data_IF_025653338680
#
_entry.id   IF_025653338680
#
_cell.length_a   1.000
_cell.length_b   1.000
_cell.length_c   1.000
_cell.angle_alpha   90.00
_cell.angle_beta   90.00
_cell.angle_gamma   90.00
#
_symmetry.space_group_name_H-M   'P 1'
#
loop_
_entity.id
_entity.type
_entity.pdbx_description
1 polymer ?
#
# COMPACT_ATOMS: atom_id res chain seq x y z
N UNK A 1 -17.22 0.59 14.43
CA UNK A 1 -15.68 0.74 15.26
C UNK A 1 -15.23 2.07 14.35
N UNK A 2 -14.72 2.65 15.35
CA UNK A 2 -14.02 4.15 15.06
C UNK A 2 -12.59 4.11 13.93
N UNK A 3 -12.53 4.87 13.10
CA UNK A 3 -11.62 4.72 11.93
C UNK A 3 -10.09 4.31 12.74
N UNK A 4 -9.94 5.18 13.37
CA UNK A 4 -8.69 4.75 14.86
C UNK A 4 -8.63 3.21 15.22
N UNK A 5 -9.90 2.36 15.78
CA UNK A 5 -9.29 1.24 15.86
C UNK A 5 -9.15 0.74 14.52
N UNK A 6 -9.76 1.01 13.76
CA UNK A 6 -9.92 -0.03 12.37
C UNK A 6 -8.18 -0.18 11.88
N UNK A 7 -7.72 1.11 12.08
CA UNK A 7 -6.24 1.26 11.67
C UNK A 7 -5.41 0.57 12.82
N UNK A 8 -5.77 0.73 13.94
CA UNK A 8 -5.11 -0.32 15.12
C UNK A 8 -5.23 -1.78 14.87
N UNK A 9 -6.21 -2.37 14.19
CA UNK A 9 -6.50 -3.78 14.07
C UNK A 9 -5.75 -4.41 12.87
N UNK A 10 -5.88 -3.20 11.90
CA UNK A 10 -5.05 -3.59 10.29
C UNK A 10 -3.69 -3.52 11.15
N UNK A 11 -3.15 -2.76 11.35
CA UNK A 11 -2.12 -2.70 12.29
C UNK A 11 -1.00 -3.66 12.75
N UNK A 12 -2.15 -4.07 13.82
CA UNK A 12 -1.91 -5.31 15.08
C UNK A 12 -0.84 -7.21 14.67
N UNK A 13 -1.36 -7.05 13.22
CA UNK A 13 -0.56 -8.08 12.73
C UNK A 13 0.28 -7.49 11.46
N UNK A 14 0.92 -6.56 11.23
CA UNK A 14 2.20 -5.95 10.91
C UNK A 14 3.38 -6.11 11.37
N UNK A 15 3.67 -6.37 12.64
CA UNK A 15 4.72 -7.26 13.05
C UNK A 15 5.31 -8.17 12.07
N UNK A 16 4.19 -9.19 11.81
CA UNK A 16 4.43 -10.10 11.03
C UNK A 16 4.56 -10.39 9.67
N UNK A 17 4.64 -9.17 9.16
CA UNK A 17 5.17 -9.15 7.78
C UNK A 17 6.38 -8.69 7.47
N UNK A 18 7.03 -9.39 6.99
CA UNK A 18 9.02 -9.66 6.66
C UNK A 18 9.41 -8.47 6.62
N UNK A 19 8.54 -7.32 6.00
CA UNK A 19 9.52 -6.55 5.57
C UNK A 19 10.71 -5.37 6.49
N UNK A 20 11.05 -6.00 7.96
CA UNK A 20 12.76 -5.75 8.00
C UNK A 20 12.74 -4.51 8.98
N UNK A 21 11.87 -3.71 8.42
CA UNK A 21 12.04 -2.10 9.59
C UNK A 21 11.34 -2.49 11.11
N UNK A 22 12.49 -1.34 12.01
CA UNK A 22 11.99 -1.89 13.25
C UNK A 22 10.92 -0.41 13.21
N UNK A 23 9.84 -0.55 14.33
CA UNK A 23 9.30 0.46 14.84
C UNK A 23 9.64 1.65 14.93
N UNK A 24 9.28 3.07 15.15
CA UNK A 24 9.36 3.80 16.14
C UNK A 24 8.59 4.53 17.40
N UNK A 25 9.35 4.39 18.51
CA UNK A 25 8.11 4.99 19.41
C UNK A 25 8.69 6.91 19.15
N UNK A 26 7.97 7.29 18.29
CA UNK A 26 7.96 9.06 17.87
C UNK A 26 7.49 9.81 19.41
N UNK A 27 8.21 10.41 19.94
CA UNK A 27 7.98 11.37 20.91
C UNK A 27 7.53 12.73 19.83
N UNK A 28 6.11 12.41 20.17
CA UNK A 28 5.37 14.34 19.65
C UNK A 28 4.90 14.35 17.94
N UNK A 29 3.88 14.98 18.02
CA UNK A 29 3.18 15.65 18.31
C UNK A 29 1.13 15.57 18.66
N UNK A 30 0.65 16.22 19.51
CA UNK A 30 -0.88 16.72 19.98
C UNK A 30 -2.26 16.33 19.17
N UNK A 31 -2.38 15.25 18.74
CA UNK A 31 -3.49 14.89 18.09
C UNK A 31 -4.28 13.38 18.62
N UNK A 32 -3.50 13.15 19.20
CA UNK A 32 -3.97 11.97 20.21
C UNK A 32 -3.62 11.90 21.70
N UNK A 33 -4.32 10.86 22.69
CA UNK A 33 -3.87 10.57 23.71
C UNK A 33 -2.81 9.80 24.03
N UNK A 34 -1.82 10.11 24.98
CA UNK A 34 -1.09 9.08 25.74
C UNK A 34 -1.39 7.77 25.28
N UNK A 35 -2.06 6.77 25.21
CA UNK A 35 -2.74 5.59 24.96
C UNK A 35 -2.31 5.47 23.68
N UNK A 36 -2.48 6.19 22.61
CA UNK A 36 -2.64 6.21 21.07
C UNK A 36 -0.95 6.23 20.80
N UNK A 37 0.03 6.69 21.03
CA UNK A 37 0.97 7.07 21.12
C UNK A 37 2.22 5.85 21.05
N UNK A 38 1.74 4.71 21.74
CA UNK A 38 2.37 3.42 21.55
C UNK A 38 1.80 2.40 20.56
N UNK A 39 0.71 3.17 19.66
CA UNK A 39 0.97 2.24 18.30
C UNK A 39 1.60 2.60 16.92
N UNK A 40 2.72 3.62 17.13
CA UNK A 40 3.50 3.88 15.87
C UNK A 40 3.06 3.04 14.51
N UNK A 41 1.85 3.52 14.05
CA UNK A 41 1.72 2.90 12.72
C UNK A 41 2.96 3.49 11.32
N UNK A 42 3.70 4.20 11.55
CA UNK A 42 4.98 5.58 10.75
C UNK A 42 5.85 4.93 11.24
N UNK A 43 6.39 4.62 9.80
CA UNK A 43 7.91 4.36 9.78
C UNK A 43 8.80 5.39 9.04
N UNK A 44 10.24 5.47 9.42
CA UNK A 44 11.02 6.63 8.60
C UNK A 44 11.18 5.89 7.28
N UNK A 45 10.99 6.62 6.06
CA UNK A 45 11.42 6.75 4.68
C UNK A 45 12.29 7.52 3.87
N UNK A 46 12.91 6.75 3.39
CA UNK A 46 13.72 8.13 2.55
C UNK A 46 13.41 8.19 1.25
N UNK A 47 12.96 9.20 0.64
CA UNK A 47 12.81 9.36 -0.54
C UNK A 47 14.07 9.55 -1.80
N UNK A 48 13.94 9.54 -2.37
CA UNK A 48 14.81 9.87 -3.53
C UNK A 48 15.81 10.78 -3.49
N UNK A 49 15.21 11.70 -3.26
CA UNK A 49 16.14 13.03 -3.22
C UNK A 49 16.95 12.65 -1.46
N UNK A 50 16.61 11.96 -0.75
CA UNK A 50 17.74 11.82 0.05
C UNK A 50 16.40 12.09 1.57
N UNK A 51 15.85 12.96 1.57
CA UNK A 51 15.01 13.50 2.43
C UNK A 51 14.28 12.25 3.28
N UNK A 52 14.23 12.19 4.58
CA UNK A 52 13.54 11.71 5.02
C UNK A 52 12.09 11.89 5.72
N UNK A 53 11.16 11.32 5.48
CA UNK A 53 9.91 11.27 5.62
C UNK A 53 9.41 10.30 7.27
N UNK A 54 8.11 10.75 7.62
CA UNK A 54 7.39 9.83 8.86
C UNK A 54 6.05 9.45 7.45
N UNK A 55 6.51 8.13 7.09
CA UNK A 55 5.11 7.16 6.39
C UNK A 55 4.38 6.49 7.27
N UNK A 56 3.19 6.75 6.75
CA UNK A 56 1.80 5.49 7.56
C UNK A 56 1.89 4.65 6.38
N UNK A 57 2.44 3.54 7.48
CA UNK A 57 2.66 2.27 6.02
C UNK A 57 1.14 1.53 6.60
N UNK A 58 0.21 1.38 5.41
CA UNK A 58 -1.00 0.14 5.94
C UNK A 58 -1.95 -0.53 5.17
N UNK A 59 -2.40 -0.85 5.38
CA UNK A 59 -3.95 -1.48 4.28
C UNK A 59 -5.15 -0.91 4.57
N UNK A 60 -6.01 -0.93 3.43
CA UNK A 60 -7.39 -0.35 3.06
C UNK A 60 -8.14 -1.66 3.94
N UNK A 61 -7.58 -2.83 3.19
CA UNK A 61 -8.16 -4.24 4.20
C UNK A 61 -7.60 -5.40 4.41
N UNK A 62 -7.36 -6.07 5.63
CA UNK A 62 -6.83 -7.02 5.83
C UNK A 62 -7.86 -8.41 5.51
N UNK A 63 -9.13 -8.39 4.97
CA UNK A 63 -9.51 -9.76 4.56
C UNK A 63 -8.87 -9.99 2.96
N UNK A 64 -8.63 -10.92 2.48
CA UNK A 64 -7.51 -11.49 1.61
C UNK A 64 -8.20 -12.99 1.12
N UNK A 65 -8.73 -13.16 -0.04
CA UNK A 65 -9.40 -14.05 -0.81
C UNK A 65 -8.27 -15.21 -1.33
N UNK A 66 -6.63 -14.88 -1.23
CA UNK A 66 -5.08 -15.29 -1.41
C UNK A 66 -4.78 -15.94 0.14
N UNK A 67 -4.50 -16.91 -0.39
CA UNK A 67 -3.74 -17.91 0.79
C UNK A 67 -1.71 -17.90 0.80
N UNK A 68 -1.25 -16.96 0.14
CA UNK A 68 0.17 -16.68 0.65
C UNK A 68 0.52 -17.25 1.65
N UNK A 69 1.41 -17.68 1.77
CA UNK A 69 1.72 -18.64 2.90
C UNK A 69 3.03 -17.79 3.75
N UNK A 70 3.40 -17.12 3.24
CA UNK A 70 4.22 -15.87 3.91
C UNK A 70 3.50 -14.96 4.73
N UNK A 71 2.37 -14.49 3.92
CA UNK A 71 1.80 -13.34 4.78
C UNK A 71 1.02 -13.40 5.84
N UNK A 72 0.93 -12.44 6.61
CA UNK A 72 0.24 -12.59 7.63
C UNK A 72 -1.51 -12.48 7.85
N UNK A 73 -1.60 -11.81 6.48
CA UNK A 73 -3.47 -11.83 6.26
C UNK A 73 -3.66 -12.67 5.13
N UNK A 74 -2.82 -13.82 5.29
CA UNK A 74 -3.53 -14.83 4.15
C UNK A 74 -4.92 -15.24 4.28
N UNK A 75 -6.13 -15.67 3.13
CA UNK A 75 -7.11 -16.36 3.82
C UNK A 75 -7.64 -17.43 4.52
N UNK A 76 -6.41 -18.48 4.56
CA UNK A 76 -6.41 -19.35 5.91
C UNK A 76 -6.25 -19.19 7.29
N UNK A 77 -5.67 -17.81 7.62
CA UNK A 77 -5.51 -17.54 8.98
C UNK A 77 -7.18 -17.16 9.08
N UNK A 78 -7.08 -17.58 10.87
CA UNK A 78 -8.24 -16.98 11.14
C UNK A 78 -7.77 -15.74 12.46
N UNK A 79 -8.23 -14.62 11.75
CA UNK A 79 -8.36 -13.44 12.94
C UNK A 79 -9.38 -12.77 12.59
N UNK A 80 -9.11 -11.52 13.56
CA UNK A 80 -10.39 -10.47 13.35
C UNK A 80 -9.95 -9.62 12.09
N UNK A 81 -10.88 -9.30 11.09
CA UNK A 81 -10.42 -8.73 9.82
C UNK A 81 -11.24 -7.21 9.94
N UNK A 82 -10.72 -6.41 9.70
CA UNK A 82 -10.60 -4.95 9.62
C UNK A 82 -11.01 -4.49 8.15
N UNK A 83 -11.69 -3.68 7.97
CA UNK A 83 -11.87 -2.91 6.31
C UNK A 83 -12.32 -1.37 6.39
N UNK A 84 -11.47 -0.60 5.27
CA UNK A 84 -12.01 0.81 5.46
C UNK A 84 -12.59 0.88 4.30
N UNK A 85 -13.65 1.84 4.16
CA UNK A 85 -14.05 2.44 2.79
C UNK A 85 -13.14 3.64 2.64
N UNK A 86 -13.03 3.87 1.21
CA UNK A 86 -11.86 4.93 0.69
C UNK A 86 -12.23 6.31 1.79
N UNK A 87 -13.48 6.50 1.82
CA UNK A 87 -13.52 8.47 2.72
C UNK A 87 -12.89 7.98 3.97
N UNK A 88 -13.09 7.01 4.54
CA UNK A 88 -13.03 6.95 6.04
C UNK A 88 -11.41 6.99 5.97
N UNK A 89 -10.76 6.40 5.75
CA UNK A 89 -9.21 6.29 5.41
C UNK A 89 -8.58 7.37 5.20
N UNK A 90 -9.09 8.15 4.06
CA UNK A 90 -8.67 9.21 3.80
C UNK A 90 -9.13 10.78 4.46
N UNK A 91 -10.36 10.63 5.22
CA UNK A 91 -10.48 11.60 5.92
C UNK A 91 -8.99 11.38 7.51
N UNK A 92 -9.59 9.68 7.94
CA UNK A 92 -8.29 9.81 8.94
C UNK A 92 -6.77 9.85 8.57
N UNK A 93 -6.57 9.65 7.34
CA UNK A 93 -5.08 10.07 7.03
C UNK A 93 -4.64 11.42 6.55
N UNK A 94 -5.60 12.52 6.27
CA UNK A 94 -5.36 13.47 6.67
C UNK A 94 -5.55 14.59 7.55
N UNK A 95 -6.52 14.01 8.75
CA UNK A 95 -6.20 14.41 9.96
C UNK A 95 -4.85 14.16 10.48
N UNK A 96 -4.48 12.89 10.86
CA UNK A 96 -2.91 12.63 10.79
C UNK A 96 -1.70 13.15 10.30
N UNK A 97 -2.06 13.73 8.88
CA UNK A 97 -0.85 14.41 7.97
C UNK A 97 -1.13 15.83 8.60
N UNK A 98 -2.79 16.51 8.55
CA UNK A 98 -2.41 17.78 9.16
C UNK A 98 -2.24 18.20 10.39
N UNK A 99 -1.90 17.13 11.53
CA UNK A 99 -1.58 16.63 12.87
C UNK A 99 0.11 16.66 13.17
N UNK A 100 0.85 16.66 11.76
CA UNK A 100 2.08 16.08 11.50
C UNK A 100 2.88 14.71 11.94
N UNK A 101 1.65 14.03 12.27
CA UNK A 101 2.10 12.45 12.64
C UNK A 101 2.52 11.49 11.48
N UNK A 102 2.09 12.16 9.75
CA UNK A 102 2.32 11.36 8.65
C UNK A 102 2.18 11.86 7.81
N UNK A 103 3.71 12.40 7.05
CA UNK A 103 3.92 13.41 5.76
C UNK A 103 3.82 12.61 4.69
N UNK A 104 3.75 11.16 4.40
CA UNK A 104 3.42 10.36 3.74
C UNK A 104 2.47 9.08 3.73
N UNK A 105 2.20 8.08 2.66
CA UNK A 105 1.19 7.23 3.09
C UNK A 105 1.71 6.02 1.59
N UNK A 106 1.77 4.95 2.46
CA UNK A 106 2.27 3.72 1.56
C UNK A 106 0.60 3.21 1.88
N UNK A 107 -0.21 2.74 0.66
CA UNK A 107 -1.48 1.97 0.78
C UNK A 107 -1.25 0.98 -0.11
N UNK A 108 -2.01 -0.55 0.45
CA UNK A 108 -1.74 -1.64 0.00
C UNK A 108 -3.22 -2.19 0.48
N UNK A 109 -3.77 -3.40 -0.04
CA UNK A 109 -4.96 -4.43 0.42
C UNK A 109 -4.48 -5.68 0.69
N UNK A 110 -5.64 -6.25 1.49
CA UNK A 110 -5.81 -7.69 0.83
C UNK A 110 -6.17 -7.64 -0.42
N UNK A 111 -6.33 -8.81 -0.98
CA UNK A 111 -7.75 -8.81 -1.41
C UNK A 111 -9.06 -9.59 -1.69
N UNK A 112 -10.11 -8.66 -1.85
CA UNK A 112 -11.54 -8.94 -1.46
C UNK A 112 -12.38 -8.64 -2.43
N UNK A 113 -13.05 -9.51 -3.19
CA UNK A 113 -13.49 -9.57 -3.81
C UNK A 113 -13.04 -9.28 -5.35
N UNK A 114 -11.92 -9.79 -5.64
CA UNK A 114 -11.25 -9.61 -7.15
C UNK A 114 -10.02 -8.72 -6.69
N UNK A 115 -8.77 -8.86 -7.93
CA UNK A 115 -7.70 -7.58 -8.03
C UNK A 115 -8.46 -6.16 -8.14
N UNK A 116 -9.83 -6.28 -9.39
CA UNK A 116 -10.04 -5.19 -9.95
C UNK A 116 -10.43 -4.05 -8.95
N UNK A 117 -11.88 -4.83 -8.34
CA UNK A 117 -12.55 -3.88 -7.74
C UNK A 117 -11.38 -3.52 -6.08
N UNK A 118 -10.63 -4.20 -5.59
CA UNK A 118 -9.43 -4.08 -4.85
C UNK A 118 -8.56 -2.84 -5.45
N UNK A 119 -8.15 -2.76 -6.77
CA UNK A 119 -7.55 -1.50 -6.66
C UNK A 119 -8.32 -0.23 -7.07
N UNK A 120 -9.58 -0.18 -7.69
CA UNK A 120 -10.64 0.54 -7.78
C UNK A 120 -10.50 1.36 -6.60
N UNK A 121 -10.73 0.31 -4.82
CA UNK A 121 -10.47 1.56 -3.93
C UNK A 121 -9.84 2.27 -3.42
N UNK A 122 -8.25 0.99 -3.78
CA UNK A 122 -7.01 2.32 -3.79
C UNK A 122 -7.24 3.00 -4.63
N UNK A 123 -7.62 3.04 -5.80
CA UNK A 123 -7.67 4.84 -6.65
C UNK A 123 -8.38 5.56 -6.29
N UNK A 124 -9.66 4.93 -5.52
CA UNK A 124 -10.79 5.90 -4.71
C UNK A 124 -10.24 7.08 -4.03
N UNK A 125 -9.52 5.75 -2.57
CA UNK A 125 -8.68 6.62 -1.29
C UNK A 125 -7.74 7.80 -2.24
N UNK A 126 -6.76 7.31 -2.98
CA UNK A 126 -6.05 8.27 -3.52
C UNK A 126 -6.57 9.36 -4.43
N UNK A 127 -7.93 9.30 -4.67
CA UNK A 127 -8.72 10.24 -5.72
C UNK A 127 -9.02 11.20 -4.88
N UNK A 128 -9.48 10.67 -3.54
CA UNK A 128 -10.01 11.68 -2.41
C UNK A 128 -8.89 12.12 -2.11
N UNK A 129 -7.81 11.63 -1.63
CA UNK A 129 -6.88 12.48 -1.08
C UNK A 129 -6.50 13.65 -1.74
N UNK A 130 -6.10 13.18 -3.52
CA UNK A 130 -5.73 13.94 -4.05
C UNK A 130 -6.53 15.58 -4.24
N UNK A 131 -7.74 15.65 -4.34
CA UNK A 131 -8.93 15.99 -5.14
C UNK A 131 -9.73 16.42 -3.65
N UNK A 132 -10.42 15.71 -2.54
CA UNK A 132 -10.92 16.43 -1.55
C UNK A 132 -10.11 16.95 -0.59
N UNK A 133 -8.86 16.45 -0.05
CA UNK A 133 -7.99 16.65 1.05
C UNK A 133 -7.06 17.82 0.48
N UNK A 134 -6.84 17.78 -0.46
CA UNK A 134 -6.05 18.30 -1.50
C UNK A 134 -4.49 17.81 -1.11
N UNK A 135 -4.09 16.77 -0.41
CA UNK A 135 -2.98 15.89 -0.42
C UNK A 135 -1.50 16.47 -1.05
N UNK A 136 -0.58 17.29 -0.89
CA UNK A 136 0.37 17.10 -1.54
C UNK A 136 1.79 16.17 -1.36
N UNK A 137 1.27 15.41 -0.27
CA UNK A 137 2.47 15.03 0.60
C UNK A 137 2.74 13.68 -0.09
N UNK A 138 3.67 12.83 -0.03
CA UNK A 138 4.46 11.30 -0.44
C UNK A 138 2.93 9.86 -0.82
N UNK A 139 2.82 9.63 -1.66
CA UNK A 139 1.76 8.60 -2.03
C UNK A 139 2.34 7.57 -2.53
N UNK A 140 2.17 6.65 -2.11
CA UNK A 140 2.93 5.01 -3.00
C UNK A 140 1.86 4.33 -2.65
N UNK A 141 1.24 3.72 -3.99
CA UNK A 141 0.56 3.04 -4.28
C UNK A 141 0.87 1.72 -4.57
N UNK A 142 0.28 0.49 -3.86
CA UNK A 142 0.74 -1.17 -4.45
C UNK A 142 0.00 -0.97 -5.54
N UNK A 143 -0.07 -1.45 -6.78
CA UNK A 143 -0.59 -2.49 -7.88
C UNK A 143 -0.91 -3.81 -7.05
N UNK A 144 -2.40 -3.87 -7.18
CA UNK A 144 -3.11 -5.40 -6.72
C UNK A 144 -2.80 -6.19 -7.78
N UNK A 145 -2.55 -7.68 -7.67
CA UNK A 145 -2.34 -8.64 -8.38
C UNK A 145 -3.88 -8.66 -8.97
N UNK A 146 -4.04 -9.14 -10.58
CA UNK A 146 -5.15 -8.93 -11.24
C UNK A 146 -5.58 -7.25 -11.42
N UNK A 147 -5.01 -6.66 -11.29
CA UNK A 147 -4.80 -5.06 -11.49
C UNK A 147 -5.01 -4.71 -13.48
N UNK A 148 -5.52 -3.79 -13.71
CA UNK A 148 -5.95 -3.96 -15.36
C UNK A 148 -5.33 -2.50 -15.92
N UNK A 149 -4.67 -2.59 -16.93
CA UNK A 149 -4.04 -1.04 -17.81
C UNK A 149 -4.16 0.27 -17.02
N UNK A 150 -5.47 0.34 -17.34
CA UNK A 150 -6.13 1.68 -16.98
C UNK A 150 -6.30 1.91 -15.47
N UNK A 151 -5.85 1.22 -14.57
CA UNK A 151 -5.84 1.19 -13.45
C UNK A 151 -4.43 1.41 -12.90
N UNK A 152 -3.61 1.09 -13.80
CA UNK A 152 -2.47 1.00 -13.86
C UNK A 152 -1.85 2.39 -13.87
N UNK A 153 -2.14 2.81 -15.29
CA UNK A 153 -2.16 4.14 -15.61
C UNK A 153 -2.78 5.05 -14.49
N UNK A 154 -3.92 5.05 -14.23
CA UNK A 154 -4.81 5.87 -12.99
C UNK A 154 -3.68 6.08 -11.67
N UNK A 155 -3.06 5.20 -11.64
CA UNK A 155 -2.38 4.45 -10.16
C UNK A 155 -1.28 5.90 -10.27
N UNK A 156 -0.44 6.02 -11.62
CA UNK A 156 0.37 6.45 -12.35
C UNK A 156 0.01 8.23 -11.96
N UNK A 157 -1.04 8.62 -12.41
CA UNK A 157 -1.04 9.82 -12.49
C UNK A 157 -1.61 10.45 -10.64
N UNK A 158 -1.48 9.35 -9.69
CA UNK A 158 -2.01 10.05 -8.46
C UNK A 158 -0.81 10.14 -7.79
N UNK A 159 -0.32 8.91 -7.97
CA UNK A 159 1.17 8.53 -7.00
C UNK A 159 2.70 8.81 -7.22
N UNK A 160 3.49 9.08 -6.12
CA UNK A 160 4.63 9.79 -6.20
C UNK A 160 5.31 8.33 -6.68
N UNK A 161 4.99 6.93 -6.20
CA UNK A 161 5.26 5.76 -6.83
C UNK A 161 4.81 4.60 -6.98
N UNK A 162 4.66 3.57 -7.19
CA UNK A 162 3.68 2.31 -7.62
C UNK A 162 4.90 1.15 -7.32
N UNK A 163 4.00 0.15 -6.77
CA UNK A 163 4.69 -1.18 -6.42
C UNK A 163 4.11 -2.30 -6.84
N UNK A 164 4.46 -3.07 -7.09
CA UNK A 164 3.91 -4.74 -7.61
C UNK A 164 4.79 -5.46 -6.54
N UNK A 165 4.46 -6.69 -5.68
CA UNK A 165 5.24 -7.48 -5.48
C UNK A 165 5.63 -8.99 -6.49
N UNK A 166 6.33 -8.93 -6.76
CA UNK A 166 6.81 -10.55 -7.89
C UNK A 166 6.87 -11.52 -6.88
N UNK A 167 7.68 -11.54 -5.48
CA UNK A 167 7.36 -12.23 -4.75
C UNK A 167 8.44 -13.56 -5.04
N UNK A 168 8.31 -14.09 -6.34
CA UNK A 168 9.58 -14.67 -6.79
C UNK A 168 10.03 -14.43 -8.07
N UNK A 169 10.93 -15.17 -8.22
CA UNK A 169 11.61 -14.78 -9.37
C UNK A 169 11.39 -15.65 -10.48
N UNK A 170 10.54 -16.46 -10.64
CA UNK A 170 9.90 -17.65 -11.49
C UNK A 170 8.00 -18.19 -11.06
N UNK A 171 7.36 -18.11 -11.64
CA UNK A 171 5.50 -19.07 -11.67
C UNK A 171 5.95 -20.29 -10.97
N UNK A 172 7.05 -20.86 -11.03
CA UNK A 172 6.57 -22.55 -10.35
C UNK A 172 7.63 -22.17 -8.88
N UNK A 173 8.45 -20.93 -8.78
CA UNK A 173 8.88 -20.42 -7.50
C UNK A 173 7.36 -19.76 -6.54
N UNK A 174 6.74 -18.65 -7.52
CA UNK A 174 5.44 -18.29 -6.90
C UNK A 174 4.51 -19.13 -6.52
N UNK A 175 4.55 -20.38 -6.96
CA UNK A 175 3.30 -21.77 -6.64
C UNK A 175 3.88 -22.14 -5.16
N UNK A 176 5.00 -21.99 -4.99
CA UNK A 176 5.64 -22.45 -3.59
C UNK A 176 5.21 -21.39 -2.60
N UNK A 177 5.13 -20.21 -2.42
CA UNK A 177 5.04 -19.17 -1.78
C UNK A 177 3.53 -18.77 -1.65
N UNK A 178 2.85 -18.79 -2.98
CA UNK A 178 1.36 -17.93 -3.39
C UNK A 178 0.38 -18.46 -4.45
N UNK A 179 -0.10 -19.90 -3.89
CA UNK A 179 -0.26 -20.94 -4.95
C UNK A 179 -1.48 -20.21 -5.41
N UNK A 180 -2.47 -19.44 -5.09
CA UNK A 180 -3.12 -18.62 -6.40
C UNK A 180 -3.03 -17.10 -7.03
N UNK A 181 -1.65 -17.13 -6.84
CA UNK A 181 -1.23 -15.87 -7.73
C UNK A 181 -0.87 -16.60 -9.35
N UNK A 182 -1.06 -16.16 -10.28
CA UNK A 182 -0.52 -15.88 -11.23
C UNK A 182 0.57 -15.16 -12.09
N UNK A 183 1.94 -15.47 -11.66
CA UNK A 183 3.23 -14.37 -12.11
C UNK A 183 2.87 -13.54 -13.29
N UNK A 184 2.73 -14.08 -14.75
CA UNK A 184 2.96 -12.87 -15.61
C UNK A 184 1.79 -12.06 -15.77
N UNK A 185 0.20 -12.90 -15.74
CA UNK A 185 -0.88 -11.91 -16.17
C UNK A 185 -1.00 -11.11 -14.77
N UNK A 186 -0.93 -11.32 -13.08
CA UNK A 186 -1.26 -10.90 -12.17
C UNK A 186 0.14 -9.90 -11.46
N UNK A 187 1.43 -10.42 -11.96
CA UNK A 187 2.27 -9.54 -11.38
C UNK A 187 3.37 -8.74 -11.94
N UNK A 188 3.83 -9.14 -13.34
CA UNK A 188 4.86 -9.24 -14.29
C UNK A 188 3.91 -8.33 -14.84
N UNK A 189 2.79 -8.27 -15.38
CA UNK A 189 2.08 -7.71 -16.43
C UNK A 189 1.83 -5.93 -16.31
N UNK A 190 1.73 -5.93 -14.62
CA UNK A 190 1.56 -4.27 -14.34
C UNK A 190 2.69 -3.86 -14.38
N UNK A 191 3.88 -4.08 -13.81
CA UNK A 191 5.46 -3.75 -14.12
C UNK A 191 5.91 -3.32 -15.84
N UNK A 192 5.12 -4.00 -16.45
CA UNK A 192 5.66 -3.82 -18.47
C UNK A 192 4.04 -2.95 -18.60
N UNK A 193 3.38 -2.82 -17.98
CA UNK A 193 2.75 -1.68 -18.84
C UNK A 193 2.91 -0.36 -18.05
N UNK A 194 3.45 0.00 -16.95
CA UNK A 194 4.36 0.97 -16.32
C UNK A 194 5.37 1.49 -17.15
N UNK A 195 6.18 0.61 -17.78
CA UNK A 195 7.20 1.17 -18.76
C UNK A 195 6.41 1.28 -20.24
N UNK A 196 5.56 0.52 -20.72
CA UNK A 196 4.78 0.68 -21.41
C UNK A 196 4.30 2.01 -22.08
N UNK A 197 3.45 2.78 -20.63
CA UNK A 197 2.79 4.19 -20.19
C UNK A 197 4.09 5.58 -20.48
N UNK A 198 5.19 4.86 -19.47
CA UNK A 198 6.31 5.66 -19.30
C UNK A 198 6.71 6.55 -21.27
N UNK A 199 6.89 4.98 -21.65
CA UNK A 199 7.22 5.12 -23.11
C UNK A 199 6.04 5.94 -24.11
N UNK A 200 5.36 5.90 -23.94
CA UNK A 200 3.56 6.30 -24.71
C UNK A 200 3.18 7.65 -24.16
N UNK A 201 3.64 7.86 -23.21
CA UNK A 201 2.38 9.36 -22.14
C UNK A 201 3.97 10.01 -21.80
N UNK A 202 3.47 11.21 -22.09
CA UNK A 202 4.02 12.66 -21.57
C UNK A 202 4.07 12.36 -19.86
N UNK A 203 5.39 12.48 -19.35
CA UNK A 203 5.43 12.88 -17.38
C UNK A 203 4.33 14.04 -17.18
N UNK A 204 4.41 14.65 -17.74
CA UNK A 204 3.43 16.22 -17.35
C UNK A 204 1.70 15.67 -17.06
N UNK A 205 1.37 14.73 -17.54
CA UNK A 205 0.22 13.78 -17.42
C UNK A 205 0.09 13.09 -16.11
N UNK A 206 1.48 12.87 -15.24
CA UNK A 206 1.15 12.29 -14.36
C UNK A 206 1.55 13.43 -13.10
N UNK A 207 1.57 12.76 -11.62
CA UNK A 207 1.44 13.72 -10.55
C UNK A 207 2.56 14.73 -10.59
N UNK A 208 3.10 15.42 -9.71
CA UNK A 208 4.12 16.59 -10.32
C UNK A 208 4.62 16.53 -11.55
N UNK A 209 4.19 16.93 -12.55
CA UNK A 209 5.06 16.39 -14.01
C UNK A 209 5.39 15.63 -14.23
N UNK A 210 6.09 14.22 -13.76
CA UNK A 210 6.85 13.66 -13.05
C UNK A 210 6.02 12.01 -13.46
N UNK A 211 7.27 11.28 -13.78
CA UNK A 211 6.67 9.20 -14.10
C UNK A 211 7.04 9.48 -11.82
N UNK A 212 6.18 8.40 -11.91
CA UNK A 212 6.14 7.62 -10.49
C UNK A 212 7.42 6.85 -10.58
N UNK A 213 7.79 6.70 -9.67
CA UNK A 213 8.96 5.76 -9.72
C UNK A 213 8.51 4.44 -9.37
N UNK A 214 9.41 3.35 -9.42
CA UNK A 214 8.70 2.02 -9.47
C UNK A 214 9.36 0.97 -8.58
N UNK A 215 8.92 0.48 -7.79
CA UNK A 215 9.43 -0.74 -7.18
C UNK A 215 8.87 -2.09 -7.15
N UNK A 216 9.14 -3.13 -6.98
CA UNK A 216 9.55 -4.79 -6.69
C UNK A 216 10.07 -4.96 -5.37
N UNK A 217 9.47 -5.83 -4.72
CA UNK A 217 9.54 -7.18 -3.63
C UNK A 217 9.72 -8.14 -4.28
N UNK A 218 10.53 -9.39 -3.51
CA UNK A 218 10.67 -10.38 -3.94
C UNK A 218 10.60 -11.07 -1.74
N UNK A 219 10.05 -12.23 -1.59
CA UNK A 219 10.08 -12.93 -0.53
C UNK A 219 11.10 -13.97 -0.47
N UNK A 220 12.18 -13.45 0.92
CA UNK A 220 13.35 -14.27 0.93
C UNK A 220 13.15 -15.45 2.42
N UNK A 221 13.51 -16.25 1.88
CA UNK A 221 13.53 -16.96 2.66
C UNK A 221 12.07 -17.89 3.37
N UNK A 222 11.19 -17.84 1.79
CA UNK A 222 9.89 -18.38 2.55
C UNK A 222 10.08 -19.56 2.43
N UNK A 223 9.79 -20.62 2.81
CA UNK A 223 8.84 -21.38 2.97
C UNK A 223 7.74 -22.13 3.30
N UNK A 224 6.74 -22.89 2.64
CA UNK A 224 5.80 -24.01 2.87
C UNK A 224 5.69 -24.11 4.26
#
# INVERSE_FOLDING_TARGET
MDSLDTLKLLSSQMTFEPDGEPRINSDTPTCFSPKERDHAFTHPAQLPNGQKIVLLKTLLSSACERDCFYCPFRAGRDFRRATFKPDEFASLFSKMNRGGMAEGVFLSSGVAGGGVRTQDKLLDTADILRKKYLFKGYLHLKMMPGSEKDQVYRAMQLADRVSVNLEAPSTERLAKLAPHKIFIEELLRPLRWVEEIRRSVPAYKFWNGRYPSTVTQFVAGGIR
#
